data_IF_374989654219
#
_entry.id   IF_374989654219
#
_cell.length_a   1.000
_cell.length_b   1.000
_cell.length_c   1.000
_cell.angle_alpha   90.00
_cell.angle_beta   90.00
_cell.angle_gamma   90.00
#
_symmetry.space_group_name_H-M   'P 1'
#
loop_
_entity.id
_entity.type
_entity.pdbx_description
1 polymer ?
#
# COMPACT_ATOMS: atom_id res chain seq x y z
N UNK A 1 5.18 -21.55 -4.11
CA UNK A 1 4.64 -22.20 -3.04
C UNK A 1 3.34 -21.00 -3.30
N UNK A 2 2.10 -21.46 -3.79
CA UNK A 2 1.21 -20.26 -3.80
C UNK A 2 0.27 -20.42 -2.61
N UNK A 3 -0.10 -19.74 -2.35
CA UNK A 3 -0.92 -19.61 -0.50
C UNK A 3 -2.49 -18.50 -1.33
N UNK A 4 -3.56 -19.28 -1.44
CA UNK A 4 -5.13 -18.40 -1.02
C UNK A 4 -4.91 -17.97 0.47
N UNK A 5 -5.27 -17.00 0.79
CA UNK A 5 -6.31 -15.68 1.43
C UNK A 5 -7.58 -15.04 0.99
N UNK A 6 -8.21 -15.24 1.91
CA UNK A 6 -10.02 -14.68 1.30
C UNK A 6 -10.37 -14.89 0.11
N UNK A 7 -9.79 -15.62 -0.76
CA UNK A 7 -9.78 -15.95 -2.65
C UNK A 7 -9.01 -14.96 -3.19
N UNK A 8 -8.17 -14.54 -2.66
CA UNK A 8 -6.85 -14.00 -2.80
C UNK A 8 -5.19 -15.03 -3.17
N UNK A 9 -4.83 -15.09 -4.35
CA UNK A 9 -3.89 -15.68 -4.90
C UNK A 9 -2.59 -15.37 -4.56
N UNK A 10 -1.98 -15.61 -3.65
CA UNK A 10 -0.16 -15.03 -3.69
C UNK A 10 0.71 -16.08 -4.32
N UNK A 11 1.57 -15.68 -5.02
CA UNK A 11 2.41 -16.04 -5.00
C UNK A 11 3.27 -17.20 -4.55
N UNK A 12 3.34 -16.76 -3.16
CA UNK A 12 4.09 -17.24 -1.77
C UNK A 12 3.37 -16.46 -0.43
N UNK A 13 4.08 -16.58 0.50
CA UNK A 13 3.24 -16.38 2.14
C UNK A 13 4.37 -15.05 2.45
N UNK A 14 5.11 -14.74 1.28
CA UNK A 14 5.96 -13.00 1.89
C UNK A 14 5.55 -11.99 0.69
N UNK A 15 5.30 -11.10 2.03
CA UNK A 15 4.79 -9.83 1.11
C UNK A 15 5.57 -8.49 2.08
N UNK A 16 5.71 -7.50 1.09
CA UNK A 16 6.02 -6.15 1.44
C UNK A 16 4.98 -5.55 2.12
N UNK A 17 5.57 -5.82 3.33
CA UNK A 17 4.89 -4.64 4.02
C UNK A 17 4.18 -2.67 3.98
N UNK A 18 3.57 -2.25 4.62
CA UNK A 18 3.14 -0.99 4.16
C UNK A 18 3.89 -0.03 4.52
N UNK A 19 4.22 1.32 3.77
CA UNK A 19 5.10 2.13 4.34
C UNK A 19 6.57 0.82 3.58
N UNK A 20 7.13 0.01 3.80
CA UNK A 20 8.58 -0.37 2.92
C UNK A 20 8.85 0.08 1.63
N UNK A 21 7.69 -0.09 1.11
CA UNK A 21 7.96 -0.39 -0.56
C UNK A 21 7.04 0.88 -1.25
N UNK A 22 6.50 1.77 -0.93
CA UNK A 22 6.31 2.81 -1.59
C UNK A 22 4.76 2.30 -2.34
N UNK A 23 4.59 2.86 -3.57
CA UNK A 23 3.65 2.07 -4.27
C UNK A 23 4.19 1.14 -5.16
N UNK A 24 5.15 1.03 -4.87
CA UNK A 24 6.17 -0.50 -5.76
C UNK A 24 6.94 -0.29 -7.31
N UNK A 25 6.43 1.02 -7.53
CA UNK A 25 6.92 1.86 -8.70
C UNK A 25 8.65 2.25 -8.34
N UNK A 26 9.02 2.60 -7.48
CA UNK A 26 10.55 3.24 -7.33
C UNK A 26 10.94 2.05 -7.05
N UNK A 27 10.56 0.75 -6.73
CA UNK A 27 11.39 -0.11 -6.33
C UNK A 27 11.86 -1.41 -7.79
N UNK A 28 12.68 -1.48 -7.48
CA UNK A 28 13.54 -2.61 -9.11
C UNK A 28 12.42 -4.38 -9.45
N UNK A 29 12.18 -4.28 -10.27
CA UNK A 29 11.28 -5.35 -10.86
C UNK A 29 11.86 -6.51 -10.45
N UNK A 30 13.00 -7.11 -9.76
CA UNK A 30 13.63 -8.27 -9.32
C UNK A 30 13.35 -9.02 -7.73
N UNK A 31 13.32 -7.44 -6.96
CA UNK A 31 12.40 -7.29 -5.99
C UNK A 31 11.12 -8.10 -5.69
N UNK A 32 10.30 -7.05 -6.54
CA UNK A 32 8.98 -8.18 -7.07
C UNK A 32 8.35 -9.20 -7.43
N UNK A 33 9.54 -9.81 -8.29
CA UNK A 33 8.96 -10.90 -8.35
C UNK A 33 9.58 -11.85 -7.20
N UNK A 34 10.58 -11.83 -6.09
CA UNK A 34 10.65 -12.48 -5.03
C UNK A 34 9.59 -12.58 -4.10
N UNK A 35 8.51 -11.38 -4.46
CA UNK A 35 7.42 -11.64 -3.19
C UNK A 35 6.37 -12.31 -3.32
N UNK A 36 5.13 -12.65 -2.84
CA UNK A 36 4.20 -13.13 -2.42
C UNK A 36 2.83 -12.11 -3.32
N UNK A 37 3.24 -10.64 -2.83
CA UNK A 37 2.66 -9.45 -3.06
C UNK A 37 3.29 -8.61 -2.31
N UNK A 38 2.19 -7.26 -2.62
CA UNK A 38 2.78 -6.12 -1.87
C UNK A 38 1.35 -5.66 -1.09
N UNK A 39 1.86 -4.81 -0.22
CA UNK A 39 1.06 -3.86 0.48
C UNK A 39 1.53 -2.44 0.24
N UNK A 40 0.68 -1.82 -0.56
CA UNK A 40 0.97 0.01 -0.85
C UNK A 40 1.24 0.88 0.57
N UNK A 41 1.95 1.76 0.47
CA UNK A 41 2.24 2.70 1.26
C UNK A 41 0.39 3.58 1.32
N UNK A 42 0.25 3.52 3.07
CA UNK A 42 -1.51 3.70 3.38
C UNK A 42 -1.64 5.06 3.04
N UNK A 43 -2.73 4.86 2.13
CA UNK A 43 -3.65 6.38 1.59
C UNK A 43 -4.64 6.86 2.29
N UNK A 44 -5.51 8.16 2.09
CA UNK A 44 -6.22 8.76 2.60
C UNK A 44 -7.11 9.41 1.30
N UNK A 45 -8.28 9.79 1.75
CA UNK A 45 -9.15 10.34 0.63
C UNK A 45 -8.61 11.53 0.32
N UNK A 46 -7.77 12.45 0.81
CA UNK A 46 -7.08 13.57 0.55
C UNK A 46 -5.08 13.38 0.73
N UNK A 47 -4.43 14.10 -0.38
CA UNK A 47 -3.20 14.08 0.32
C UNK A 47 -3.16 14.76 1.52
N UNK A 48 -1.83 13.89 2.28
CA UNK A 48 -1.24 14.38 3.10
C UNK A 48 0.29 14.78 3.03
N UNK A 49 0.75 15.67 3.51
CA UNK A 49 2.42 16.02 3.97
C UNK A 49 3.11 15.29 4.60
N UNK A 50 2.14 14.81 5.83
CA UNK A 50 2.96 13.98 6.85
C UNK A 50 3.77 15.07 8.15
N UNK A 51 4.15 14.35 8.67
CA UNK A 51 5.10 15.26 9.98
C UNK A 51 6.09 16.17 9.89
N UNK A 52 6.70 17.12 9.94
CA UNK A 52 7.89 17.47 9.90
C UNK A 52 9.32 16.59 10.17
N UNK A 53 10.10 16.63 9.48
CA UNK A 53 11.31 15.87 9.54
C UNK A 53 12.17 16.49 11.19
N UNK A 54 13.19 15.95 11.78
CA UNK A 54 13.15 14.38 11.87
C UNK A 54 12.31 13.07 11.83
N UNK A 55 11.88 12.30 11.08
CA UNK A 55 10.97 11.24 11.06
C UNK A 55 10.91 10.35 10.78
N UNK A 56 12.51 9.86 10.75
CA UNK A 56 13.18 8.45 11.13
C UNK A 56 14.40 8.62 12.14
N UNK A 57 14.67 7.46 13.14
CA UNK A 57 15.83 7.41 13.74
C UNK A 57 16.36 5.67 14.05
N UNK A 58 17.63 5.56 14.01
CA UNK A 58 18.37 4.25 14.27
C UNK A 58 18.08 3.96 15.63
N UNK A 59 18.23 2.55 16.02
CA UNK A 59 17.94 2.27 17.19
C UNK A 59 18.94 0.93 16.99
N UNK A 60 18.87 -0.03 18.54
CA UNK A 60 20.34 -0.98 18.16
C UNK A 60 19.01 -2.15 17.76
N UNK A 61 19.08 -2.69 16.22
CA UNK A 61 18.56 -3.99 15.46
C UNK A 61 16.97 -3.14 15.48
N UNK A 62 17.14 -2.02 14.99
CA UNK A 62 16.03 -1.83 14.12
C UNK A 62 15.82 0.10 14.02
N UNK A 63 15.10 0.71 13.58
CA UNK A 63 14.47 2.07 13.60
C UNK A 63 13.24 2.64 13.97
N UNK A 64 13.08 3.79 14.83
CA UNK A 64 11.70 4.31 14.73
C UNK A 64 11.52 5.07 13.83
N UNK A 65 9.88 5.23 13.51
CA UNK A 65 9.38 6.43 12.42
C UNK A 65 8.32 7.05 12.53
N UNK A 66 7.97 8.00 12.09
CA UNK A 66 7.30 8.98 12.41
C UNK A 66 6.88 9.87 11.19
N UNK A 67 6.27 9.18 9.89
CA UNK A 67 6.16 9.59 8.85
C UNK A 67 5.19 10.08 8.81
N UNK A 68 4.00 10.36 9.72
CA UNK A 68 2.73 11.05 9.63
C UNK A 68 1.72 10.77 8.48
N UNK A 69 2.11 9.36 7.85
CA UNK A 69 0.83 8.76 6.58
C UNK A 69 1.14 9.84 5.09
N UNK A 70 2.41 10.78 4.77
CA UNK A 70 2.50 11.37 3.55
C UNK A 70 2.12 10.35 2.73
N UNK A 71 1.32 10.97 2.03
CA UNK A 71 0.67 10.36 0.66
C UNK A 71 -0.24 11.28 -0.26
N UNK A 72 -0.56 10.67 -1.17
CA UNK A 72 -1.09 11.89 -2.36
C UNK A 72 -2.50 12.27 -2.52
N UNK A 73 -3.23 10.64 -1.85
CA UNK A 73 -5.08 10.57 -1.52
C UNK A 73 -4.74 9.83 -3.04
N UNK A 74 -6.42 9.55 -3.01
CA UNK A 74 -6.86 8.29 -3.28
C UNK A 74 -7.12 8.62 -4.45
N UNK A 75 -7.51 9.63 -4.91
CA UNK A 75 -7.42 9.72 -6.99
C UNK A 75 -6.20 9.95 -7.23
N UNK A 76 -5.52 10.72 -6.83
CA UNK A 76 -3.63 10.21 -7.34
C UNK A 76 -3.50 8.94 -7.53
N UNK A 77 -3.58 8.02 -6.48
CA UNK A 77 -3.47 6.62 -6.31
C UNK A 77 -4.09 6.06 -7.47
N UNK A 78 -5.41 6.33 -8.08
CA UNK A 78 -6.36 5.51 -8.86
C UNK A 78 -5.51 6.33 -10.22
N UNK A 79 -5.14 7.32 -10.59
CA UNK A 79 -4.78 7.94 -12.11
C UNK A 79 -3.51 7.45 -12.27
N UNK A 80 -2.22 7.44 -11.20
CA UNK A 80 -1.13 7.32 -12.00
C UNK A 80 -0.72 5.92 -11.10
N UNK A 81 -0.99 5.35 -9.94
CA UNK A 81 -0.55 3.79 -9.47
C UNK A 81 -1.28 2.75 -10.52
N UNK A 82 -2.67 2.42 -9.81
CA UNK A 82 -3.74 1.86 -10.11
C UNK A 82 -3.38 0.88 -11.93
N UNK A 83 -3.56 1.69 -12.35
CA UNK A 83 -2.83 1.10 -14.00
C UNK A 83 -1.63 0.61 -13.92
N UNK A 84 -0.70 0.86 -13.45
CA UNK A 84 0.29 0.44 -13.39
C UNK A 84 0.35 -0.85 -12.75
N UNK A 85 -0.39 -1.56 -12.02
CA UNK A 85 -0.22 -2.37 -10.99
C UNK A 85 -1.64 -3.25 -11.79
N UNK A 86 -2.22 -2.76 -12.67
CA UNK A 86 -2.82 -3.60 -13.35
C UNK A 86 -2.19 -3.73 -14.50
N UNK A 87 -0.89 -3.38 -14.56
CA UNK A 87 -0.21 -4.10 -15.47
C UNK A 87 0.84 -5.12 -15.44
N UNK A 88 0.85 -5.68 -14.10
CA UNK A 88 1.73 -6.54 -13.17
C UNK A 88 1.00 -8.20 -13.00
N UNK A 89 1.63 -8.87 -12.98
CA UNK A 89 1.50 -10.11 -12.58
C UNK A 89 1.62 -10.24 -10.98
N UNK A 90 1.51 -8.95 -10.19
CA UNK A 90 2.29 -8.87 -8.98
C UNK A 90 0.73 -8.05 -8.37
N UNK A 91 0.21 -9.05 -7.27
CA UNK A 91 -1.15 -8.92 -6.61
C UNK A 91 -0.43 -7.91 -5.88
N UNK A 92 -1.19 -6.20 -5.94
CA UNK A 92 -0.94 -5.45 -5.01
C UNK A 92 -2.33 -5.25 -4.15
N UNK A 93 -2.17 -5.24 -2.66
CA UNK A 93 -3.30 -5.07 -1.81
C UNK A 93 -3.01 -3.13 -1.30
N UNK A 94 -3.94 -2.49 -1.04
CA UNK A 94 -3.80 -1.20 -0.41
C UNK A 94 -4.15 -1.44 0.82
N UNK A 95 -2.79 -0.14 1.44
CA UNK A 95 -3.23 -0.27 2.67
C UNK A 95 -4.08 1.43 2.74
N UNK A 96 -5.23 1.24 3.55
CA UNK A 96 -6.33 2.00 3.30
C UNK A 96 -6.33 2.68 5.15
N UNK A 97 -6.63 3.96 5.09
CA UNK A 97 -6.53 4.86 6.15
C UNK A 97 -7.68 6.08 6.52
N UNK A 98 -8.03 6.28 7.66
CA UNK A 98 -9.14 7.23 7.91
C UNK A 98 -9.68 7.91 9.21
N UNK A 99 -9.65 9.19 9.20
CA UNK A 99 -9.92 9.38 10.40
C UNK A 99 -11.41 9.17 11.30
N UNK A 100 -12.21 8.74 10.41
CA UNK A 100 -13.52 8.23 10.71
C UNK A 100 -13.88 7.07 10.10
N UNK A 101 -14.81 5.89 10.53
CA UNK A 101 -15.50 4.91 9.28
C UNK A 101 -16.03 4.99 9.05
N UNK A 102 -16.47 6.74 8.49
CA UNK A 102 -17.55 7.05 7.26
C UNK A 102 -15.93 7.28 6.45
N UNK A 103 -14.80 7.72 6.72
CA UNK A 103 -13.83 8.15 5.87
C UNK A 103 -13.24 6.61 5.35
N UNK A 104 -13.05 5.54 6.04
CA UNK A 104 -12.62 4.07 5.64
C UNK A 104 -13.83 3.75 4.28
N UNK A 105 -15.01 3.80 5.08
CA UNK A 105 -15.92 3.54 3.52
C UNK A 105 -16.41 3.91 2.22
N UNK A 106 -16.09 5.37 2.82
CA UNK A 106 -15.90 5.92 1.21
C UNK A 106 -14.60 5.46 0.83
N UNK A 107 -13.36 5.31 0.86
CA UNK A 107 -12.32 5.52 0.68
C UNK A 107 -12.16 4.09 0.11
N UNK A 108 -12.59 3.08 0.94
CA UNK A 108 -13.14 1.40 -0.04
C UNK A 108 -13.78 1.06 -1.00
N UNK A 109 -14.87 2.34 -0.66
CA UNK A 109 -16.17 2.19 -2.11
C UNK A 109 -15.35 2.74 -3.34
N UNK A 110 -14.57 3.58 -3.02
CA UNK A 110 -13.67 4.51 -4.35
C UNK A 110 -12.89 3.73 -4.96
N UNK A 111 -12.26 2.79 -4.04
CA UNK A 111 -10.89 1.97 -4.57
C UNK A 111 -11.79 0.62 -5.29
N UNK A 112 -12.94 0.20 -4.60
CA UNK A 112 -13.95 -0.97 -5.31
C UNK A 112 -13.59 -1.15 -6.83
N UNK A 113 -13.19 -2.42 -6.94
CA UNK A 113 -13.27 -2.49 -8.43
C UNK A 113 -12.63 -1.97 -9.59
N UNK A 114 -11.41 -1.20 -8.77
CA UNK A 114 -10.19 -0.91 -9.57
C UNK A 114 -9.27 -1.29 -10.10
N UNK A 115 -8.90 -1.60 -11.20
CA UNK A 115 -8.08 -2.09 -11.84
C UNK A 115 -6.32 -1.88 -11.17
N UNK A 116 -6.14 -3.60 -10.97
CA UNK A 116 -4.61 -3.47 -10.35
C UNK A 116 -4.98 -3.22 -8.68
N UNK A 117 -6.22 -3.07 -8.44
CA UNK A 117 -6.27 -3.54 -6.33
C UNK A 117 -6.90 -5.00 -6.00
N UNK A 118 -5.92 -5.51 -5.60
CA UNK A 118 -6.27 -7.02 -5.43
C UNK A 118 -6.94 -6.39 -4.08
N UNK A 119 -7.25 -6.12 -2.87
CA UNK A 119 -7.66 -5.98 -1.97
C UNK A 119 -7.42 -4.71 -1.02
N UNK A 120 -7.99 -4.69 0.21
CA UNK A 120 -7.53 -3.79 1.01
C UNK A 120 -7.04 -3.92 2.57
N UNK A 121 -5.89 -3.92 3.08
CA UNK A 121 -5.53 -3.73 4.45
C UNK A 121 -6.00 -2.45 5.36
N UNK A 122 -6.72 -2.57 6.04
CA UNK A 122 -7.39 -1.83 6.92
C UNK A 122 -6.70 -1.41 8.11
N UNK A 123 -5.82 -0.24 8.23
CA UNK A 123 -5.00 0.36 8.80
C UNK A 123 -5.95 0.91 10.36
N UNK A 124 -6.01 0.45 11.27
CA UNK A 124 -7.05 0.72 12.46
C UNK A 124 -5.97 1.88 13.82
#
# INVERSE_FOLDING_TARGET
MSVDIGGLELRGPVLAASGTFGYGTEVPLLERRALGAMVSKGIFLRAREGTPPPRIAETPSGMLNAIGLQGPGSEVLIRDYAPRWAEWDFPVLVNINGESAAEYGELAAMLDGVPGVAGFEINI
#
